data_IF_601521295668
#
_entry.id   IF_601521295668
#
_cell.length_a   1.000
_cell.length_b   1.000
_cell.length_c   1.000
_cell.angle_alpha   90.00
_cell.angle_beta   90.00
_cell.angle_gamma   90.00
#
_symmetry.space_group_name_H-M   'P 1'
#
loop_
_entity.id
_entity.type
_entity.pdbx_description
1 polymer ?
#
# COMPACT_ATOMS: atom_id res chain seq x y z
N UNK A 1 -13.10 9.79 18.03
CA UNK A 1 -12.59 10.17 18.32
C UNK A 1 -11.10 10.87 17.07
N UNK A 2 -10.73 11.72 17.70
CA UNK A 2 -10.03 12.34 16.41
C UNK A 2 -8.49 12.06 16.53
N UNK A 3 -8.55 11.75 15.54
CA UNK A 3 -6.50 11.34 15.38
C UNK A 3 -5.60 12.58 15.41
N UNK A 4 -4.35 12.22 16.73
CA UNK A 4 -3.56 13.58 16.39
C UNK A 4 -3.05 13.74 15.02
N UNK A 5 -2.59 14.97 14.84
CA UNK A 5 -1.40 15.22 13.74
C UNK A 5 -0.16 14.39 13.62
N UNK A 6 0.11 13.71 15.06
CA UNK A 6 1.16 12.90 15.63
C UNK A 6 0.83 11.46 14.97
N UNK A 7 0.05 11.09 15.22
CA UNK A 7 -1.05 10.11 14.69
C UNK A 7 -1.22 9.59 13.75
N UNK A 8 -1.71 10.71 12.70
CA UNK A 8 -1.70 10.70 11.13
C UNK A 8 -0.60 10.31 10.76
N UNK A 9 0.27 11.02 11.20
CA UNK A 9 2.15 10.68 10.42
C UNK A 9 2.70 9.43 10.76
N UNK A 10 2.04 9.10 11.80
CA UNK A 10 2.74 7.49 12.19
C UNK A 10 1.85 6.41 11.53
N UNK A 11 0.38 6.02 11.47
CA UNK A 11 -0.18 5.61 10.71
C UNK A 11 0.53 5.94 9.57
N UNK A 12 0.56 7.08 8.39
CA UNK A 12 1.33 7.24 7.31
C UNK A 12 2.62 6.43 6.83
N UNK A 13 3.26 6.57 8.12
CA UNK A 13 4.39 5.55 8.11
C UNK A 13 4.17 4.57 7.65
N UNK A 14 3.47 3.81 8.28
CA UNK A 14 2.92 2.01 8.49
C UNK A 14 2.37 2.07 7.30
N UNK A 15 1.76 2.67 6.74
CA UNK A 15 0.89 2.26 5.39
C UNK A 15 2.04 2.09 4.18
N UNK A 16 2.77 3.31 4.66
CA UNK A 16 4.17 3.10 3.07
C UNK A 16 4.90 2.01 3.74
N UNK A 17 5.61 1.54 4.69
CA UNK A 17 6.53 0.22 4.81
C UNK A 17 5.37 -0.65 4.82
N UNK A 18 4.16 -1.22 4.99
CA UNK A 18 2.85 -1.91 4.54
C UNK A 18 3.30 -2.21 3.28
N UNK A 19 2.69 -1.15 2.36
CA UNK A 19 2.78 -1.23 0.71
C UNK A 19 4.28 -1.84 0.30
N UNK A 20 5.25 -0.65 0.81
CA UNK A 20 6.65 -1.59 0.16
C UNK A 20 7.15 -3.09 0.37
N UNK A 21 6.68 -3.36 1.57
CA UNK A 21 6.76 -5.00 1.39
C UNK A 21 5.65 -6.02 1.12
N UNK A 22 4.62 -5.13 0.41
CA UNK A 22 2.85 -5.38 -0.19
C UNK A 22 4.38 -5.71 -1.94
N UNK A 23 5.12 -4.57 -2.58
CA UNK A 23 5.36 -4.34 -3.59
C UNK A 23 6.53 -5.64 -3.88
N UNK A 24 7.40 -5.58 -2.82
CA UNK A 24 8.58 -6.64 -2.78
C UNK A 24 7.98 -8.10 -3.03
N UNK A 25 6.19 -8.46 -1.88
CA UNK A 25 6.23 -9.71 -2.45
C UNK A 25 5.46 -10.18 -3.23
N UNK A 26 4.81 -8.88 -3.92
CA UNK A 26 4.18 -8.98 -5.93
C UNK A 26 6.06 -9.34 -6.53
N UNK A 27 6.38 -8.81 -6.68
CA UNK A 27 7.76 -9.19 -7.15
C UNK A 27 8.56 -10.48 -7.37
N UNK A 28 8.70 -10.65 -6.06
CA UNK A 28 8.83 -12.25 -5.71
C UNK A 28 7.64 -13.24 -6.44
N UNK A 29 6.47 -12.83 -5.96
CA UNK A 29 5.45 -13.63 -6.67
C UNK A 29 5.90 -13.71 -8.38
N UNK A 30 5.44 -12.48 -9.04
CA UNK A 30 5.98 -12.51 -10.16
C UNK A 30 7.26 -13.28 -10.70
N UNK A 31 8.08 -13.40 -10.14
CA UNK A 31 9.73 -14.11 -10.15
C UNK A 31 9.14 -15.45 -10.34
N UNK A 32 8.64 -15.70 -9.08
CA UNK A 32 7.98 -17.30 -9.07
C UNK A 32 7.26 -17.86 -10.16
N UNK A 33 6.26 -17.00 -10.49
CA UNK A 33 5.61 -17.29 -11.50
C UNK A 33 6.23 -17.00 -13.25
N UNK A 34 7.21 -16.79 -13.27
CA UNK A 34 8.09 -16.65 -14.73
C UNK A 34 9.21 -18.12 -14.18
N UNK A 35 9.51 -18.17 -12.88
CA UNK A 35 10.37 -19.13 -12.72
C UNK A 35 9.78 -21.40 -12.30
N UNK A 36 9.01 -21.21 -13.00
CA UNK A 36 7.90 -22.29 -12.26
C UNK A 36 6.56 -22.72 -12.33
N UNK A 37 6.10 -23.84 -12.62
CA UNK A 37 4.65 -24.51 -12.85
C UNK A 37 4.01 -23.45 -12.66
N UNK A 38 3.23 -23.37 -14.34
CA UNK A 38 1.83 -22.82 -14.43
C UNK A 38 1.24 -23.96 -14.31
N UNK A 39 -0.29 -23.44 -13.42
CA UNK A 39 -1.66 -24.45 -13.53
C UNK A 39 -2.00 -25.23 -14.86
N UNK A 40 -2.85 -26.20 -15.13
CA UNK A 40 -3.41 -26.54 -15.89
C UNK A 40 -3.59 -25.79 -17.45
N UNK A 41 -3.76 -24.24 -17.14
CA UNK A 41 -4.01 -23.20 -17.79
C UNK A 41 -3.04 -22.32 -18.55
N UNK A 42 -1.99 -22.55 -18.24
CA UNK A 42 -0.73 -21.34 -17.97
C UNK A 42 -0.82 -20.74 -17.38
N UNK A 43 -1.35 -20.48 -15.93
CA UNK A 43 -1.44 -19.29 -15.03
C UNK A 43 -0.69 -19.73 -14.04
N UNK A 44 0.00 -18.66 -13.43
CA UNK A 44 0.89 -19.13 -12.27
C UNK A 44 -0.24 -19.69 -10.81
N UNK A 45 0.08 -20.44 -10.10
CA UNK A 45 -0.77 -21.04 -9.27
C UNK A 45 -1.01 -20.22 -7.92
N UNK A 46 -0.47 -18.81 -8.18
CA UNK A 46 -0.26 -17.60 -6.83
C UNK A 46 -0.96 -16.64 -7.51
N UNK A 47 -1.60 -16.00 -6.81
CA UNK A 47 -2.59 -14.95 -7.20
C UNK A 47 -2.13 -13.44 -6.98
N UNK A 48 -1.31 -12.98 -7.92
CA UNK A 48 -0.73 -12.14 -7.80
C UNK A 48 -1.07 -10.67 -8.20
N UNK A 49 -2.54 -11.04 -8.99
CA UNK A 49 -3.93 -9.95 -9.09
C UNK A 49 -4.22 -9.27 -8.12
N UNK A 50 -4.56 -10.23 -7.23
CA UNK A 50 -5.02 -9.84 -5.53
C UNK A 50 -4.24 -9.14 -4.95
N UNK A 51 -2.61 -9.30 -5.17
CA UNK A 51 -1.67 -8.62 -4.06
C UNK A 51 -1.63 -6.91 -5.16
N UNK A 52 -1.83 -6.84 -6.39
CA UNK A 52 -1.56 -5.80 -7.09
C UNK A 52 -3.03 -4.95 -6.67
N UNK A 53 -4.13 -5.61 -6.60
CA UNK A 53 -5.30 -4.62 -6.05
C UNK A 53 -5.11 -4.35 -4.60
N UNK A 54 -4.24 -5.03 -3.81
CA UNK A 54 -4.36 -4.63 -2.67
C UNK A 54 -3.65 -3.23 -2.26
N UNK A 55 -2.36 -3.22 -3.28
CA UNK A 55 -0.86 -2.38 -3.26
C UNK A 55 -1.46 -0.94 -4.09
N UNK A 56 -2.85 -1.31 -4.68
CA UNK A 56 -3.65 -0.37 -5.58
C UNK A 56 -4.27 0.77 -4.10
N UNK A 57 -4.73 -0.23 -3.40
CA UNK A 57 -5.72 0.44 -2.60
C UNK A 57 -4.83 1.13 -1.17
N UNK A 58 -3.63 0.34 -1.32
CA UNK A 58 -3.00 0.84 0.06
C UNK A 58 -2.25 2.51 -0.63
N UNK A 59 -2.03 2.68 -1.94
CA UNK A 59 -1.67 4.17 -2.96
C UNK A 59 -2.62 5.11 -2.33
N UNK A 60 -4.00 4.66 -2.63
CA UNK A 60 -5.26 5.19 -2.69
C UNK A 60 -5.24 5.79 -1.15
N UNK A 61 -5.10 4.82 -0.09
CA UNK A 61 -5.51 5.42 1.37
C UNK A 61 -4.15 6.40 1.40
N UNK A 62 -2.76 6.10 1.29
CA UNK A 62 -1.40 6.87 1.35
C UNK A 62 -1.64 8.38 0.87
N UNK A 63 -2.29 8.74 -0.45
CA UNK A 63 -2.95 9.64 -0.84
C UNK A 63 -3.98 10.96 -0.33
N UNK A 64 -4.93 9.64 0.15
CA UNK A 64 -5.77 10.39 1.00
C UNK A 64 -5.34 10.73 2.91
N UNK A 65 -4.55 10.24 3.31
CA UNK A 65 -3.91 10.65 4.76
C UNK A 65 -2.86 11.80 4.77
N UNK A 66 -2.15 11.60 3.14
CA UNK A 66 -0.87 13.00 2.97
C UNK A 66 -2.06 14.19 2.92
N UNK A 67 -3.10 13.87 2.27
CA UNK A 67 -4.27 15.22 2.11
C UNK A 67 -4.35 15.79 3.56
N UNK A 68 -4.82 14.14 4.04
CA UNK A 68 -5.69 15.05 5.24
C UNK A 68 -4.23 15.34 6.26
N UNK A 69 -3.35 14.95 6.42
CA UNK A 69 -2.21 15.77 6.82
C UNK A 69 -1.93 16.94 6.47
N UNK A 70 -2.09 17.37 5.49
CA UNK A 70 -1.77 18.72 4.93
C UNK A 70 -2.90 19.74 4.91
N UNK A 71 -3.92 19.24 4.69
CA UNK A 71 -4.60 20.23 5.27
C UNK A 71 -4.81 20.25 7.08
N UNK A 72 -4.60 19.28 7.79
CA UNK A 72 -4.78 19.80 9.27
C UNK A 72 -3.27 20.48 9.74
N UNK A 73 -2.20 20.42 8.86
CA UNK A 73 -1.07 21.15 8.98
C UNK A 73 -1.40 22.77 8.62
N UNK A 74 -2.11 22.75 7.67
CA UNK A 74 -2.30 23.91 6.73
C UNK A 74 -3.43 24.76 8.23
N UNK A 75 -4.62 24.73 8.77
CA UNK A 75 -5.63 24.85 9.43
C UNK A 75 -4.68 25.52 11.35
N UNK A 76 -3.78 24.28 11.52
CA UNK A 76 -3.20 24.93 12.55
C UNK A 76 -1.79 25.40 12.63
N UNK A 77 -1.49 26.53 11.41
CA UNK A 77 -0.68 27.66 10.74
C UNK A 77 -1.61 28.77 11.12
N UNK A 78 -2.37 28.62 10.83
CA UNK A 78 -3.53 29.85 10.80
C UNK A 78 -4.40 30.22 11.76
N UNK A 79 -4.44 29.66 12.85
CA UNK A 79 -4.74 29.87 13.80
C UNK A 79 -3.90 30.54 15.39
#
# INVERSE_FOLDING_TARGET
>A
MELSLKDMEQILKYLRMAKDQQEELYQAMIDIENLGEVDHDGMPVVNSRELSGDIKTLEELILRFEAQIREKKGSVTEG
#
